data_IF_685186576905
#
_entry.id   IF_685186576905
#
_cell.length_a   1.000
_cell.length_b   1.000
_cell.length_c   1.000
_cell.angle_alpha   90.00
_cell.angle_beta   90.00
_cell.angle_gamma   90.00
#
_symmetry.space_group_name_H-M   'P 1'
#
loop_
_entity.id
_entity.type
_entity.pdbx_description
1 polymer ?
#
# COMPACT_ATOMS: atom_id res chain seq x y z
N UNK A 1 -6.26 2.80 14.65
CA UNK A 1 -5.68 1.22 13.82
C UNK A 1 -4.88 0.13 14.79
N UNK A 2 -5.60 -0.94 15.27
CA UNK A 2 -4.67 -1.77 15.82
C UNK A 2 -4.01 -2.41 14.38
N UNK A 3 -4.42 -2.47 13.15
CA UNK A 3 -4.13 -3.48 12.77
C UNK A 3 -2.67 -2.52 11.77
N UNK A 4 -2.18 -1.27 12.42
CA UNK A 4 -0.57 -1.14 11.82
C UNK A 4 0.38 -1.32 13.02
N UNK A 5 0.05 -1.43 14.13
CA UNK A 5 0.87 -2.17 14.90
C UNK A 5 1.30 -3.44 14.88
N UNK A 6 -0.19 -4.34 14.45
CA UNK A 6 -0.10 -5.70 14.16
C UNK A 6 0.53 -6.17 13.37
N UNK A 7 1.10 -5.68 12.31
CA UNK A 7 1.51 -5.52 11.04
C UNK A 7 2.54 -4.95 10.67
N UNK A 8 3.14 -4.64 11.45
CA UNK A 8 4.26 -3.10 11.50
C UNK A 8 4.30 -2.42 9.21
N UNK A 9 3.08 -1.59 9.74
CA UNK A 9 2.65 -1.76 8.09
C UNK A 9 3.67 -0.21 7.69
N UNK A 10 4.14 -0.70 7.05
CA UNK A 10 5.06 0.50 6.18
C UNK A 10 4.76 0.41 4.34
N UNK A 11 3.83 1.34 4.72
CA UNK A 11 3.04 1.46 3.34
C UNK A 11 3.40 2.56 2.20
N UNK A 12 4.16 1.80 1.48
CA UNK A 12 4.92 3.10 0.03
C UNK A 12 3.61 2.44 -0.86
N UNK A 13 4.12 3.90 -1.48
CA UNK A 13 3.45 3.89 -2.85
C UNK A 13 4.41 3.97 -3.75
N UNK A 14 3.86 2.98 -5.12
CA UNK A 14 4.88 2.80 -6.29
C UNK A 14 4.16 4.12 -7.24
N UNK A 15 5.24 5.11 -7.90
CA UNK A 15 4.95 6.05 -8.55
C UNK A 15 5.62 6.81 -9.09
N UNK A 16 5.19 7.59 -10.37
CA UNK A 16 6.43 7.89 -10.73
C UNK A 16 6.42 9.40 -9.83
N UNK A 17 7.39 10.41 -9.97
CA UNK A 17 7.67 11.67 -9.22
C UNK A 17 6.55 12.36 -9.65
N UNK A 18 6.47 12.81 -11.01
CA UNK A 18 5.54 13.73 -12.02
C UNK A 18 3.90 13.55 -11.70
N UNK A 19 3.62 11.91 -10.82
CA UNK A 19 2.29 11.70 -10.73
C UNK A 19 1.71 11.47 -9.32
N UNK A 20 2.96 12.57 -8.80
CA UNK A 20 2.55 12.39 -7.14
C UNK A 20 2.02 13.80 -7.10
N UNK A 21 0.61 13.72 -6.56
CA UNK A 21 0.40 14.77 -6.28
C UNK A 21 1.38 16.35 -5.80
N UNK A 22 0.94 17.65 -5.88
CA UNK A 22 1.85 18.66 -5.93
C UNK A 22 0.85 18.76 -4.98
N UNK A 23 0.31 19.09 -4.12
CA UNK A 23 -0.36 18.99 -2.60
C UNK A 23 -0.32 17.97 -1.78
N UNK A 24 0.69 16.79 -2.57
CA UNK A 24 0.89 15.55 -1.36
C UNK A 24 1.37 15.65 0.33
N UNK A 25 2.47 16.76 0.23
CA UNK A 25 3.07 17.04 1.57
C UNK A 25 2.35 17.99 2.30
N UNK A 26 1.31 19.38 2.29
CA UNK A 26 0.57 19.62 2.49
C UNK A 26 -0.64 18.87 3.17
N UNK A 27 -1.28 17.92 2.50
CA UNK A 27 -1.84 17.14 2.77
C UNK A 27 -1.52 16.25 3.70
N UNK A 28 -0.49 15.66 3.20
CA UNK A 28 0.22 14.54 4.64
C UNK A 28 0.44 15.47 5.98
N UNK A 29 0.65 16.69 6.07
CA UNK A 29 0.71 17.44 7.21
C UNK A 29 -0.39 17.76 7.84
N UNK A 30 -1.51 17.71 7.45
CA UNK A 30 -3.20 17.44 7.93
C UNK A 30 -3.65 16.30 7.72
N UNK A 31 -3.07 15.01 7.97
CA UNK A 31 -3.50 13.63 8.35
C UNK A 31 -3.99 12.92 7.14
N UNK A 32 -4.47 13.78 5.90
CA UNK A 32 -4.94 12.79 4.83
C UNK A 32 -3.80 11.62 4.23
N UNK A 33 -2.76 11.78 4.17
CA UNK A 33 -1.84 10.87 3.87
C UNK A 33 -0.99 10.17 4.67
N UNK A 34 -0.76 10.40 6.30
CA UNK A 34 -0.27 10.20 7.20
C UNK A 34 0.62 8.41 7.22
N UNK A 35 -1.15 7.88 6.56
CA UNK A 35 -0.40 6.01 6.28
C UNK A 35 0.83 5.80 5.33
N UNK A 36 1.28 6.70 4.65
CA UNK A 36 2.01 6.29 3.34
C UNK A 36 3.40 7.00 4.04
N UNK A 37 4.12 5.77 3.92
CA UNK A 37 5.38 5.95 4.65
C UNK A 37 6.47 6.60 4.06
N UNK A 38 6.53 6.19 1.96
CA UNK A 38 7.52 6.51 1.48
C UNK A 38 6.90 6.35 -0.23
N UNK A 39 7.47 7.33 -1.06
CA UNK A 39 7.07 6.74 -2.68
C UNK A 39 8.52 6.08 -3.24
N UNK A 40 8.01 5.37 -4.22
CA UNK A 40 9.07 4.02 -4.21
C UNK A 40 9.06 3.98 -6.12
N UNK A 41 10.24 4.06 -7.50
CA UNK A 41 9.67 4.13 -8.35
C UNK A 41 9.73 2.85 -8.40
N UNK A 42 8.75 2.18 -10.03
CA UNK A 42 8.39 1.03 -10.17
C UNK A 42 10.07 -0.21 -10.45
N UNK A 43 10.74 1.01 -10.96
CA UNK A 43 12.12 -0.30 -11.41
C UNK A 43 13.24 -0.18 -10.45
N UNK A 44 12.83 0.65 -8.78
CA UNK A 44 13.01 0.18 -7.82
C UNK A 44 13.06 -1.94 -7.66
N UNK A 45 12.24 -2.19 -7.74
CA UNK A 45 11.56 -3.51 -7.48
C UNK A 45 11.60 -3.54 -6.44
N UNK A 46 11.21 -2.73 -5.20
CA UNK A 46 11.55 -3.25 -3.80
C UNK A 46 10.37 -4.83 -4.03
N UNK A 47 11.08 -5.16 -2.86
CA UNK A 47 10.66 -6.87 -2.34
C UNK A 47 9.25 -6.39 -1.29
N UNK A 48 7.99 -7.18 -1.38
CA UNK A 48 6.93 -7.11 -0.42
C UNK A 48 5.82 -7.82 -1.41
N UNK A 49 4.97 -7.52 -0.30
CA UNK A 49 3.37 -7.49 -0.90
C UNK A 49 2.58 -6.79 -1.61
N UNK A 50 1.96 -6.60 -2.27
CA UNK A 50 1.54 -5.44 -3.91
C UNK A 50 0.33 -5.72 -3.69
N UNK A 51 -0.40 -4.63 -3.93
CA UNK A 51 -1.62 -4.84 -4.02
C UNK A 51 -2.29 -4.23 -5.22
N UNK A 52 -2.64 -4.67 -6.31
CA UNK A 52 -2.67 -4.79 -7.67
C UNK A 52 -3.87 -4.76 -8.41
N UNK A 53 -4.48 -4.35 -9.34
CA UNK A 53 -5.34 -4.64 -10.58
C UNK A 53 -4.77 -5.97 -11.07
N UNK A 54 -3.78 -6.46 -11.83
CA UNK A 54 -3.33 -7.45 -12.16
C UNK A 54 -2.04 -8.46 -11.46
N UNK A 55 -2.13 -9.76 -11.64
CA UNK A 55 -1.19 -10.32 -11.00
C UNK A 55 0.03 -10.55 -11.79
N UNK A 56 0.56 -9.38 -11.64
CA UNK A 56 1.78 -9.01 -12.31
C UNK A 56 3.40 -9.61 -11.56
N UNK A 57 3.25 -9.88 -10.07
CA UNK A 57 4.18 -10.19 -9.44
C UNK A 57 3.80 -11.39 -8.73
N UNK A 58 4.75 -12.31 -8.24
CA UNK A 58 4.46 -12.86 -7.11
C UNK A 58 4.01 -12.93 -5.95
N UNK A 59 3.79 -11.98 -5.35
CA UNK A 59 3.03 -11.71 -4.08
C UNK A 59 2.26 -10.12 -4.28
N UNK A 60 1.21 -10.39 -5.05
CA UNK A 60 0.44 -9.66 -5.25
C UNK A 60 -1.23 -10.24 -4.90
N UNK A 61 -1.68 -9.29 -4.32
CA UNK A 61 -3.14 -8.95 -4.05
C UNK A 61 -3.89 -8.58 -4.65
N UNK A 62 -4.92 -9.64 -5.87
CA UNK A 62 -5.22 -8.72 -7.12
C UNK A 62 -6.80 -7.77 -6.49
N UNK A 63 -6.75 -6.88 -6.35
CA UNK A 63 -8.09 -5.64 -5.84
C UNK A 63 -8.01 -4.63 -7.02
N UNK A 64 -9.26 -4.84 -7.58
CA UNK A 64 -9.79 -3.88 -8.52
C UNK A 64 -10.21 -2.06 -7.38
N UNK A 65 -10.18 -2.41 -6.13
CA UNK A 65 -10.88 -1.20 -5.14
C UNK A 65 -10.56 -1.62 -3.99
N UNK A 66 -10.44 -0.70 -3.20
CA UNK A 66 -10.21 -0.82 -2.23
C UNK A 66 -11.46 -0.40 -1.54
N UNK A 67 -12.60 -0.62 -0.57
CA UNK A 67 -13.59 -0.20 0.22
C UNK A 67 -13.44 -0.72 1.27
N UNK A 68 -14.16 -0.34 2.47
CA UNK A 68 -14.58 -0.72 3.99
C UNK A 68 -14.85 -2.20 3.73
N UNK A 69 -15.71 -2.31 2.90
CA UNK A 69 -16.10 -4.31 2.63
C UNK A 69 -15.37 -5.25 2.84
N UNK A 70 -14.00 -4.97 1.87
CA UNK A 70 -13.03 -5.44 1.24
C UNK A 70 -11.43 -5.85 1.90
N UNK A 71 -11.66 -4.63 2.83
CA UNK A 71 -10.73 -4.20 3.98
C UNK A 71 -10.15 -5.52 4.70
N UNK A 72 -11.17 -6.02 5.21
CA UNK A 72 -10.61 -6.96 6.06
C UNK A 72 -10.35 -8.66 5.25
N UNK A 73 -10.94 -8.55 4.19
CA UNK A 73 -10.28 -9.73 3.09
C UNK A 73 -9.06 -9.18 2.65
N UNK A 74 -8.69 -8.21 2.23
CA UNK A 74 -7.40 -7.97 1.87
C UNK A 74 -6.62 -7.97 2.43
N UNK A 75 -6.50 -7.50 4.64
CA UNK A 75 -5.67 -7.81 5.51
C UNK A 75 -5.23 -9.38 5.90
N UNK A 76 -6.60 -9.94 5.26
CA UNK A 76 -6.35 -11.25 5.80
C UNK A 76 -5.58 -12.28 4.71
N UNK A 77 -5.39 -11.79 3.11
CA UNK A 77 -4.80 -12.26 2.78
C UNK A 77 -3.58 -11.94 2.12
N UNK A 78 -3.08 -10.13 2.89
CA UNK A 78 -1.68 -9.89 2.74
C UNK A 78 -1.30 -10.79 4.04
N UNK A 79 -1.54 -11.26 5.20
CA UNK A 79 -1.59 -11.73 6.23
C UNK A 79 -1.03 -12.93 6.04
N UNK A 80 -1.72 -13.85 5.00
CA UNK A 80 -1.42 -15.34 4.58
C UNK A 80 0.18 -15.29 3.90
N UNK A 81 -0.02 -13.77 3.05
CA UNK A 81 1.31 -14.31 2.30
C UNK A 81 2.64 -13.34 3.19
N UNK A 82 2.72 -13.09 4.14
CA UNK A 82 3.64 -12.26 5.11
C UNK A 82 3.59 -14.05 6.08
N UNK A 83 2.87 -15.29 5.86
CA UNK A 83 3.08 -15.77 6.77
C UNK A 83 3.02 -15.49 8.27
N UNK A 84 2.25 -14.39 8.84
CA UNK A 84 1.95 -13.97 10.02
C UNK A 84 0.46 -14.16 10.15
#
# INVERSE_FOLDING_TARGET
MSAKHDLDYCVVVESEKEDIDYYYNLLKTKGWFDFVYDFVKPEWKIDGVRIDNELNYSRTVQASKITCENVPLLLGQIKTLRNI
#
